data_IF_148837250539
#
_entry.id   IF_148837250539
#
_cell.length_a   1.000
_cell.length_b   1.000
_cell.length_c   1.000
_cell.angle_alpha   90.00
_cell.angle_beta   90.00
_cell.angle_gamma   90.00
#
_symmetry.space_group_name_H-M   'P 1'
#
loop_
_entity.id
_entity.type
_entity.pdbx_description
1 polymer ?
#
# COMPACT_ATOMS: atom_id res chain seq x y z
N UNK A 1 21.59 7.03 -15.73
CA UNK A 1 20.91 6.26 -16.26
C UNK A 1 20.57 4.92 -15.34
N UNK A 2 21.65 4.34 -15.02
CA UNK A 2 22.17 3.63 -14.14
C UNK A 2 20.93 3.29 -13.00
N UNK A 3 21.08 4.36 -12.28
CA UNK A 3 20.59 4.63 -10.99
C UNK A 3 18.82 4.61 -11.21
N UNK A 4 18.39 5.68 -12.09
CA UNK A 4 16.92 5.66 -12.59
C UNK A 4 16.62 4.36 -12.65
N UNK A 5 17.21 3.79 -14.25
CA UNK A 5 16.15 2.73 -13.72
C UNK A 5 16.20 1.32 -12.63
N UNK A 6 17.34 1.81 -11.67
CA UNK A 6 17.71 0.53 -11.01
C UNK A 6 16.21 0.61 -9.51
N UNK A 7 15.90 2.45 -9.98
CA UNK A 7 15.03 2.67 -8.99
C UNK A 7 13.28 2.60 -9.53
N UNK A 8 13.50 2.66 -10.73
CA UNK A 8 12.25 1.90 -11.57
C UNK A 8 11.93 0.65 -11.24
N UNK A 9 12.90 -0.45 -11.46
CA UNK A 9 12.91 -1.48 -11.47
C UNK A 9 12.58 -2.05 -10.34
N UNK A 10 12.89 -1.54 -9.05
CA UNK A 10 12.10 -1.65 -7.37
C UNK A 10 11.25 -1.04 -7.55
N UNK A 11 10.39 -0.13 -7.93
CA UNK A 11 9.27 0.82 -7.63
C UNK A 11 7.90 0.07 -6.94
N UNK A 12 7.89 -1.32 -7.37
CA UNK A 12 6.81 -1.82 -6.48
C UNK A 12 6.97 -2.96 -5.76
N UNK A 13 8.35 -2.95 -4.69
CA UNK A 13 8.46 -4.00 -3.89
C UNK A 13 9.09 -2.95 -3.00
N UNK A 14 8.87 -3.92 -1.42
CA UNK A 14 9.76 -2.68 -0.67
C UNK A 14 10.65 -4.36 0.22
N UNK A 15 11.54 -3.85 1.05
CA UNK A 15 12.18 -5.39 1.55
C UNK A 15 11.52 -6.83 1.95
N UNK A 16 10.33 -6.97 2.31
CA UNK A 16 9.06 -7.71 2.48
C UNK A 16 8.20 -8.01 1.31
N UNK A 17 7.89 -6.63 1.08
CA UNK A 17 6.65 -6.87 0.04
C UNK A 17 6.79 -6.55 -0.90
N UNK A 18 5.46 -7.38 -1.90
CA UNK A 18 5.69 -7.03 -3.31
C UNK A 18 3.88 -6.28 -3.62
N UNK A 19 4.19 -5.00 -4.09
CA UNK A 19 2.80 -4.65 -4.67
C UNK A 19 2.56 -4.50 -6.22
N UNK A 20 0.93 -5.00 -6.42
CA UNK A 20 0.40 -4.94 -7.85
C UNK A 20 -0.59 -4.58 -7.75
N UNK A 21 -1.59 -4.42 -9.12
CA UNK A 21 -2.37 -4.03 -8.82
C UNK A 21 -3.72 -4.54 -8.70
N UNK A 22 -4.59 -4.06 -8.52
CA UNK A 22 -6.03 -4.81 -8.48
C UNK A 22 -6.53 -5.30 -9.67
N UNK A 23 -6.58 -7.18 -9.94
CA UNK A 23 -6.77 -7.54 -11.35
C UNK A 23 -8.51 -8.14 -11.28
N UNK A 24 -9.08 -7.50 -10.62
CA UNK A 24 -10.40 -7.89 -10.53
C UNK A 24 -11.20 -9.47 -10.35
N UNK A 25 -9.75 -10.29 -10.16
CA UNK A 25 -9.44 -11.25 -10.21
C UNK A 25 -10.63 -11.98 -8.68
N UNK A 26 -11.01 -12.99 -8.95
CA UNK A 26 -12.18 -14.07 -7.77
C UNK A 26 -11.46 -13.58 -6.30
N UNK A 27 -10.12 -14.05 -6.43
CA UNK A 27 -9.11 -14.08 -4.91
C UNK A 27 -9.53 -12.49 -4.80
N UNK A 28 -8.90 -11.43 -5.60
CA UNK A 28 -8.47 -10.06 -4.94
C UNK A 28 -10.12 -9.38 -4.63
N UNK A 29 -11.17 -10.24 -5.15
CA UNK A 29 -12.38 -9.59 -4.47
C UNK A 29 -12.65 -10.26 -3.42
N UNK A 30 -11.97 -11.56 -3.23
CA UNK A 30 -12.20 -12.29 -1.76
C UNK A 30 -11.47 -11.49 -0.41
N UNK A 31 -10.38 -11.26 -0.90
CA UNK A 31 -9.32 -10.67 -0.29
C UNK A 31 -10.03 -8.97 0.54
N UNK A 32 -10.05 -8.45 -0.67
CA UNK A 32 -10.87 -6.93 -0.50
C UNK A 32 -11.98 -7.15 0.31
N UNK A 33 -12.59 -7.91 -0.10
CA UNK A 33 -13.76 -8.19 0.76
C UNK A 33 -13.72 -8.86 2.63
N UNK A 34 -12.89 -9.37 2.49
CA UNK A 34 -12.25 -10.10 3.90
C UNK A 34 -11.26 -9.01 4.58
N UNK A 35 -10.59 -8.12 3.86
CA UNK A 35 -9.65 -6.52 4.64
C UNK A 35 -10.65 -5.72 4.82
N UNK A 36 -11.83 -5.18 3.62
CA UNK A 36 -12.71 -4.11 3.50
C UNK A 36 -13.23 -4.43 4.81
N UNK A 37 -14.50 -5.15 3.94
CA UNK A 37 -15.33 -5.57 4.95
C UNK A 37 -15.27 -6.82 6.20
N UNK A 38 -14.67 -7.22 6.47
CA UNK A 38 -14.69 -8.07 7.89
C UNK A 38 -15.13 -6.90 8.78
N UNK A 39 -15.84 -7.68 10.08
CA UNK A 39 -16.45 -6.42 11.01
C UNK A 39 -15.35 -5.72 11.84
N UNK A 40 -14.23 -6.69 12.35
CA UNK A 40 -13.27 -5.65 12.81
C UNK A 40 -12.65 -4.49 12.12
N UNK A 41 -11.94 -4.79 10.97
CA UNK A 41 -11.40 -3.38 9.86
C UNK A 41 -12.69 -2.86 9.86
N UNK A 42 -13.95 -2.99 9.53
CA UNK A 42 -15.15 -1.86 9.41
C UNK A 42 -15.08 -0.99 10.52
N UNK A 43 -15.37 -1.83 11.89
CA UNK A 43 -15.32 -1.28 12.87
C UNK A 43 -14.34 0.16 13.66
N UNK A 44 -12.97 -0.07 12.80
CA UNK A 44 -11.62 0.28 13.30
C UNK A 44 -11.25 1.05 12.12
N UNK A 45 -11.98 1.73 11.00
CA UNK A 45 -11.87 2.12 10.15
C UNK A 45 -12.30 2.64 8.86
N UNK A 46 -13.84 2.56 8.77
CA UNK A 46 -14.67 2.90 8.55
C UNK A 46 -15.84 3.41 9.01
N UNK A 47 -15.90 4.62 8.66
CA UNK A 47 -16.79 5.74 9.58
C UNK A 47 -18.52 5.07 8.90
N UNK A 48 -18.61 3.99 7.79
CA UNK A 48 -19.93 3.79 7.54
C UNK A 48 -20.59 2.85 8.48
N UNK A 49 -21.84 3.01 8.23
CA UNK A 49 -23.05 2.11 8.94
C UNK A 49 -22.13 1.21 8.83
N UNK A 50 -22.11 0.62 10.61
CA UNK A 50 -22.18 -1.40 10.55
C UNK A 50 -23.44 -1.78 10.16
N UNK A 51 -22.76 -2.65 9.14
CA UNK A 51 -23.58 -3.31 8.40
C UNK A 51 -23.21 -4.47 7.42
N UNK A 52 -24.16 -6.02 7.50
CA UNK A 52 -23.58 -6.73 6.32
C UNK A 52 -23.30 -6.13 5.33
N UNK A 53 -22.56 -6.48 4.33
CA UNK A 53 -22.47 -6.33 2.98
C UNK A 53 -23.15 -7.20 1.86
N UNK A 54 -23.98 -7.19 1.64
CA UNK A 54 -24.43 -8.31 0.39
C UNK A 54 -23.53 -7.89 -0.56
N UNK A 55 -22.92 -9.05 -1.66
CA UNK A 55 -22.23 -9.61 -1.97
C UNK A 55 -21.91 -7.92 -3.73
N UNK A 56 -23.31 -8.07 -4.37
CA UNK A 56 -23.29 -6.99 -4.90
C UNK A 56 -23.12 -5.07 -4.80
N UNK A 57 -23.35 -5.17 -3.44
CA UNK A 57 -23.04 -3.88 -2.85
C UNK A 57 -21.08 -3.77 -3.07
N UNK A 58 -20.69 -4.77 -1.89
CA UNK A 58 -19.52 -4.73 -2.07
C UNK A 58 -18.56 -5.05 -3.06
N UNK A 59 -18.91 -5.63 -4.12
CA UNK A 59 -18.49 -5.34 -5.60
C UNK A 59 -18.72 -4.15 -6.25
N UNK A 60 -19.45 -3.04 -6.22
CA UNK A 60 -19.55 -1.77 -6.37
C UNK A 60 -18.95 -0.86 -5.70
N UNK A 61 -18.72 -0.79 -4.17
CA UNK A 61 -17.63 -0.53 -3.50
C UNK A 61 -16.58 -0.30 -3.72
N UNK A 62 -16.61 -1.35 -4.08
CA UNK A 62 -14.58 -1.99 -4.87
C UNK A 62 -13.91 -0.85 -5.87
N UNK A 63 -14.90 -1.15 -7.03
CA UNK A 63 -15.07 -0.93 -8.11
C UNK A 63 -14.93 1.00 -8.06
N UNK A 64 -15.69 1.16 -7.22
CA UNK A 64 -15.44 3.15 -6.66
C UNK A 64 -13.97 3.36 -6.58
N UNK A 65 -13.87 2.60 -5.46
CA UNK A 65 -12.77 2.52 -4.51
C UNK A 65 -11.28 2.37 -5.53
N UNK A 66 -11.63 1.50 -6.22
CA UNK A 66 -10.39 1.65 -7.29
C UNK A 66 -10.21 3.02 -8.29
N UNK A 67 -11.78 3.11 -8.92
CA UNK A 67 -12.08 4.45 -9.98
C UNK A 67 -11.37 5.76 -9.17
N UNK A 68 -11.83 5.65 -7.89
CA UNK A 68 -11.16 6.96 -7.43
C UNK A 68 -9.98 7.13 -6.76
N UNK A 69 -9.21 6.09 -7.23
CA UNK A 69 -7.94 5.73 -6.48
C UNK A 69 -6.92 6.52 -7.56
N UNK A 70 -6.13 7.38 -6.72
CA UNK A 70 -4.36 7.63 -7.67
C UNK A 70 -3.64 6.24 -7.49
N UNK A 71 -4.14 5.49 -6.26
CA UNK A 71 -2.95 3.84 -6.90
C UNK A 71 -4.25 3.47 -5.62
N UNK A 72 -3.92 1.85 -6.12
CA UNK A 72 -4.90 0.99 -5.70
C UNK A 72 -4.14 -0.37 -5.79
N UNK A 73 -3.43 -1.02 -5.23
CA UNK A 73 -2.86 -1.94 -4.95
C UNK A 73 -2.88 -3.03 -3.56
N UNK A 74 -2.53 -4.49 -4.31
CA UNK A 74 -2.60 -5.63 -3.22
C UNK A 74 -1.41 -5.61 -2.74
N UNK A 75 -1.17 -5.91 -1.44
CA UNK A 75 0.11 -6.19 -0.78
C UNK A 75 0.28 -7.36 -0.81
N UNK A 76 1.54 -8.06 -1.09
CA UNK A 76 1.65 -9.46 -1.18
C UNK A 76 2.45 -10.02 -0.68
N UNK A 77 2.96 -11.13 -0.24
CA UNK A 77 4.53 -11.63 0.24
C UNK A 77 5.04 -12.26 -0.99
N UNK A 78 6.25 -12.31 -1.05
CA UNK A 78 6.84 -13.12 -2.30
C UNK A 78 6.87 -14.90 -2.05
N UNK A 79 6.68 -15.45 -3.11
CA UNK A 79 6.53 -16.83 -2.73
C UNK A 79 8.21 -17.02 -1.92
N UNK A 80 8.60 -18.45 -1.46
CA UNK A 80 9.52 -18.75 -0.75
C UNK A 80 10.53 -19.09 -1.68
N UNK A 81 10.00 -19.18 -3.03
CA UNK A 81 11.32 -19.37 -3.66
C UNK A 81 11.81 -18.03 -4.66
N UNK A 82 11.39 -16.86 -4.38
CA UNK A 82 11.46 -15.77 -4.98
C UNK A 82 12.23 -14.59 -4.20
N UNK A 83 13.17 -15.27 -3.18
CA UNK A 83 13.84 -14.80 -2.00
C UNK A 83 15.41 -15.23 -2.83
N UNK A 84 15.53 -16.06 -3.61
CA UNK A 84 17.09 -16.20 -3.96
C UNK A 84 17.51 -15.72 -4.84
N UNK A 85 17.08 -14.50 -5.73
CA UNK A 85 17.58 -13.96 -6.61
C UNK A 85 18.55 -13.36 -6.80
N UNK A 86 18.78 -12.50 -5.19
CA UNK A 86 20.01 -11.43 -5.41
C UNK A 86 21.63 -11.71 -4.56
N UNK A 87 21.93 -12.47 -4.95
CA UNK A 87 23.27 -13.04 -4.90
C UNK A 87 23.95 -14.06 -5.95
N UNK A 88 24.05 -13.28 -6.33
CA UNK A 88 25.57 -13.79 -7.87
C UNK A 88 26.32 -14.57 -7.56
N UNK A 89 26.61 -16.09 -8.72
CA UNK A 89 27.88 -15.79 -8.76
C UNK A 89 27.79 -17.66 -8.28
N UNK A 90 28.35 -18.52 -9.54
CA UNK A 90 29.07 -19.97 -9.04
C UNK A 90 28.28 -20.84 -10.02
N UNK A 91 29.46 -21.64 -11.06
CA UNK A 91 29.25 -22.75 -11.89
C UNK A 91 29.04 -24.15 -10.93
N UNK A 92 29.14 -25.31 -11.64
CA UNK A 92 29.30 -26.05 -13.32
C UNK A 92 28.25 -27.16 -12.93
N UNK A 93 27.65 -27.50 -14.05
CA UNK A 93 27.49 -28.66 -14.24
C UNK A 93 26.88 -29.80 -14.32
N UNK A 94 25.80 -30.39 -14.62
CA UNK A 94 26.14 -31.88 -15.75
C UNK A 94 25.22 -32.09 -16.71
N UNK A 95 25.53 -32.60 -17.78
CA UNK A 95 24.33 -32.70 -19.03
C UNK A 95 24.13 -33.64 -18.94
N UNK A 96 22.89 -33.38 -19.56
CA UNK A 96 22.41 -34.63 -20.68
C UNK A 96 21.27 -34.11 -21.46
N UNK A 97 21.25 -34.77 -22.49
CA UNK A 97 20.80 -34.37 -24.21
C UNK A 97 19.35 -35.07 -23.90
N UNK A 98 18.34 -33.72 -23.94
CA UNK A 98 17.13 -33.86 -24.38
C UNK A 98 16.73 -32.94 -25.55
N UNK A 99 16.79 -33.08 -26.88
CA UNK A 99 16.21 -31.87 -27.88
C UNK A 99 14.83 -31.53 -27.35
N UNK A 100 14.91 -29.93 -26.44
CA UNK A 100 14.20 -29.16 -26.53
C UNK A 100 14.20 -27.91 -27.24
N UNK A 101 13.12 -27.36 -27.99
CA UNK A 101 12.95 -26.43 -28.64
C UNK A 101 14.06 -25.46 -27.00
N UNK A 102 14.90 -24.37 -27.54
CA UNK A 102 15.24 -23.63 -26.94
C UNK A 102 14.43 -22.95 -26.16
N UNK A 103 14.82 -22.69 -24.84
CA UNK A 103 13.95 -22.36 -23.69
C UNK A 103 13.12 -20.96 -24.20
N UNK A 104 12.10 -20.20 -24.73
CA UNK A 104 11.99 -18.99 -25.09
C UNK A 104 11.98 -18.32 -23.71
N UNK A 105 13.27 -17.22 -23.35
CA UNK A 105 13.38 -16.39 -22.61
C UNK A 105 11.87 -15.68 -22.23
N UNK A 106 11.29 -15.85 -21.28
CA UNK A 106 10.12 -15.10 -20.79
C UNK A 106 10.17 -13.82 -21.07
N UNK A 107 9.82 -13.30 -22.17
CA UNK A 107 9.22 -12.03 -22.65
C UNK A 107 9.35 -10.85 -21.89
N UNK A 108 9.88 -9.51 -21.79
CA UNK A 108 10.31 -8.87 -20.06
C UNK A 108 9.07 -8.46 -19.91
N UNK A 109 8.85 -8.68 -18.31
CA UNK A 109 7.37 -8.77 -17.83
C UNK A 109 7.07 -10.18 -17.66
N UNK A 110 6.99 -11.29 -18.22
CA UNK A 110 6.63 -12.47 -17.77
C UNK A 110 7.10 -12.99 -16.53
N UNK A 111 7.99 -12.70 -16.51
CA UNK A 111 8.44 -13.51 -14.67
C UNK A 111 8.20 -12.44 -13.96
N UNK A 112 8.27 -11.60 -13.63
CA UNK A 112 7.20 -10.18 -13.05
C UNK A 112 5.80 -11.00 -12.66
N UNK A 113 5.25 -11.03 -14.11
CA UNK A 113 3.75 -11.55 -14.02
C UNK A 113 3.61 -12.84 -12.73
N UNK A 114 4.28 -13.59 -13.34
CA UNK A 114 4.13 -14.88 -12.77
C UNK A 114 4.97 -15.10 -11.13
N UNK A 115 6.16 -14.06 -10.35
CA UNK A 115 5.80 -14.05 -9.13
C UNK A 115 5.10 -13.11 -8.78
N UNK A 116 4.47 -12.22 -9.30
CA UNK A 116 3.64 -11.47 -8.83
C UNK A 116 1.65 -12.81 -8.59
N UNK A 117 1.81 -13.22 -9.50
CA UNK A 117 0.94 -14.78 -9.52
C UNK A 117 0.81 -15.53 -8.43
N UNK A 118 2.34 -15.58 -8.40
CA UNK A 118 2.85 -16.78 -6.75
C UNK A 118 2.94 -15.98 -5.50
N UNK A 119 2.38 -14.84 -5.23
CA UNK A 119 3.23 -14.13 -4.43
C UNK A 119 1.61 -13.78 -3.57
N UNK A 120 1.47 -14.34 -2.11
CA UNK A 120 0.29 -14.32 -1.04
C UNK A 120 -0.31 -13.19 -0.77
N UNK A 121 -1.63 -12.68 -1.05
CA UNK A 121 -2.08 -11.63 -0.93
C UNK A 121 -1.86 -11.62 0.41
N UNK A 122 -2.09 -10.54 1.13
CA UNK A 122 -2.22 -9.73 2.41
C UNK A 122 -2.57 -9.02 3.13
N UNK A 123 -3.18 -8.07 2.17
CA UNK A 123 -3.84 -7.01 2.01
C UNK A 123 -3.83 -5.88 1.00
N UNK A 124 -4.56 -4.50 1.32
CA UNK A 124 -4.81 -3.69 0.55
C UNK A 124 -4.15 -2.01 0.66
N UNK A 125 -4.02 -1.35 -0.53
CA UNK A 125 -3.27 0.13 0.11
C UNK A 125 -4.44 0.93 -1.28
N UNK A 126 -4.38 1.92 -0.42
CA UNK A 126 -5.10 2.95 -1.56
C UNK A 126 -4.87 4.30 -1.16
N UNK A 127 -4.08 5.16 -2.56
CA UNK A 127 -4.39 6.33 -2.25
C UNK A 127 -5.00 6.99 -2.85
N UNK A 128 -6.22 8.19 -2.53
CA UNK A 128 -6.93 8.69 -2.80
C UNK A 128 -7.00 9.65 -4.15
N UNK A 129 -7.82 9.95 -5.23
CA UNK A 129 -7.32 10.51 -6.69
C UNK A 129 -8.21 12.38 -5.45
N UNK A 130 -7.65 13.54 -6.31
CA UNK A 130 -8.55 14.49 -6.39
C UNK A 130 -8.87 14.85 -7.71
N UNK A 131 -10.12 14.34 -7.85
CA UNK A 131 -11.29 14.34 -9.18
C UNK A 131 -11.34 16.01 -9.65
N UNK A 132 -11.02 16.68 -9.06
CA UNK A 132 -11.57 18.10 -9.81
C UNK A 132 -9.98 18.48 -10.57
N UNK A 133 -9.82 18.60 -11.47
CA UNK A 133 -8.64 19.95 -12.23
C UNK A 133 -8.49 20.56 -11.70
N UNK A 134 -9.67 21.43 -11.20
CA UNK A 134 -9.25 22.83 -10.25
C UNK A 134 -8.25 23.41 -9.62
N UNK A 135 -8.54 21.72 -8.63
CA UNK A 135 -7.90 21.78 -7.30
C UNK A 135 -6.90 20.30 -7.81
N UNK A 136 -6.04 19.96 -9.15
CA UNK A 136 -5.00 19.48 -8.67
C UNK A 136 -3.99 19.61 -8.40
N UNK A 137 -3.75 21.22 -8.29
CA UNK A 137 -2.69 22.11 -8.02
C UNK A 137 -2.37 21.93 -6.48
N UNK A 138 -3.54 21.44 -5.67
CA UNK A 138 -3.10 21.09 -3.84
C UNK A 138 -1.92 19.65 -3.75
N UNK A 139 -2.23 19.08 -4.41
CA UNK A 139 -1.07 17.81 -4.30
C UNK A 139 -1.09 16.79 -3.41
N UNK A 140 -2.64 16.76 -2.76
CA UNK A 140 -2.86 16.05 -1.50
C UNK A 140 -3.83 14.99 -1.71
N UNK A 141 -3.00 13.84 -1.14
CA UNK A 141 -3.95 12.42 -0.80
C UNK A 141 -4.31 11.74 0.19
N UNK A 142 -5.14 10.94 0.12
CA UNK A 142 -5.33 10.23 1.56
C UNK A 142 -5.00 9.12 1.29
N UNK A 143 -4.38 8.04 2.26
CA UNK A 143 -3.92 6.96 2.50
C UNK A 143 -5.13 6.11 3.34
N UNK A 144 -5.61 4.71 2.95
CA UNK A 144 -5.83 3.65 3.04
C UNK A 144 -5.16 2.48 3.41
N UNK A 145 -4.89 1.59 4.58
CA UNK A 145 -4.12 0.32 4.58
C UNK A 145 -5.37 -0.74 5.26
N UNK A 146 -5.46 -1.17 4.84
CA UNK A 146 -5.99 -2.93 5.16
C UNK A 146 -5.15 -4.03 5.23
N UNK A 147 -4.99 -5.18 6.31
CA UNK A 147 -4.57 -6.00 6.05
C UNK A 147 -5.66 -7.11 6.86
N UNK A 148 -5.14 -8.54 6.22
CA UNK A 148 -5.66 -9.25 7.03
C UNK A 148 -5.27 -9.64 8.18
N UNK A 149 -5.85 -10.31 9.37
CA UNK A 149 -5.85 -10.32 10.68
C UNK A 149 -4.67 -11.54 11.02
N UNK A 150 -4.86 -12.44 10.27
CA UNK A 150 -2.99 -13.42 10.18
C UNK A 150 -1.97 -12.91 9.95
N UNK A 151 -1.82 -11.45 9.29
CA UNK A 151 -0.92 -10.81 8.67
C UNK A 151 -0.58 -9.67 9.99
N UNK A 152 -1.62 -8.98 10.64
CA UNK A 152 -1.62 -8.19 11.43
C UNK A 152 -0.16 -7.82 12.68
N UNK A 153 -0.02 -6.74 12.76
CA UNK A 153 1.15 -7.04 13.81
C UNK A 153 2.74 -7.24 14.00
N UNK A 154 2.71 -7.82 12.70
CA UNK A 154 3.82 -8.34 11.83
C UNK A 154 4.94 -7.38 11.48
N UNK A 155 4.65 -6.01 11.67
CA UNK A 155 5.20 -4.80 10.90
C UNK A 155 5.20 -4.56 9.47
N UNK A 156 4.17 -5.20 8.76
CA UNK A 156 4.14 -5.29 7.53
C UNK A 156 2.96 -4.11 7.12
N UNK A 157 1.89 -3.42 7.98
CA UNK A 157 1.37 -2.15 7.75
C UNK A 157 2.00 -0.75 7.51
N UNK A 158 3.14 -1.08 8.51
CA UNK A 158 4.09 0.38 9.22
C UNK A 158 5.12 -0.24 7.11
N UNK A 159 5.77 -0.81 7.09
CA UNK A 159 6.50 -1.27 6.02
C UNK A 159 5.42 -0.96 4.23
N UNK A 160 4.07 -0.94 4.39
CA UNK A 160 3.46 -0.94 3.23
C UNK A 160 2.96 0.73 3.31
N UNK A 161 3.18 1.15 4.50
CA UNK A 161 2.63 2.72 4.68
C UNK A 161 4.05 3.66 4.15
N UNK A 162 5.34 3.35 4.20
CA UNK A 162 6.67 3.82 4.38
C UNK A 162 6.78 3.62 2.47
N UNK A 163 6.16 2.68 2.29
CA UNK A 163 6.46 2.53 1.01
C UNK A 163 5.60 3.11 -0.18
N UNK A 164 4.35 3.55 0.70
CA UNK A 164 3.40 4.05 -0.40
C UNK A 164 3.67 5.96 0.02
N UNK A 165 3.97 6.02 1.12
CA UNK A 165 5.01 7.32 1.41
C UNK A 165 6.15 7.88 0.13
N UNK A 166 6.94 6.89 0.09
CA UNK A 166 8.31 7.04 -0.48
C UNK A 166 7.47 7.02 -2.52
N UNK A 167 6.70 6.28 -2.65
CA UNK A 167 6.17 6.00 -4.16
C UNK A 167 4.84 7.64 -4.50
N UNK A 168 4.32 8.49 -3.08
CA UNK A 168 3.07 9.26 -3.23
C UNK A 168 4.35 10.55 -3.73
N UNK A 169 5.54 11.14 -2.46
CA UNK A 169 6.17 11.66 -3.05
C UNK A 169 7.16 11.58 -4.09
N UNK A 170 7.70 10.35 -4.39
CA UNK A 170 8.97 10.35 -5.34
C UNK A 170 8.17 9.93 -7.07
N UNK A 171 6.86 9.30 -7.04
CA UNK A 171 6.51 8.86 -8.25
C UNK A 171 5.13 10.08 -8.59
N UNK A 172 4.55 10.58 -7.76
CA UNK A 172 3.53 10.91 -8.05
C UNK A 172 3.53 12.53 -7.79
N UNK A 173 4.39 12.78 -7.19
CA UNK A 173 4.81 14.23 -6.70
C UNK A 173 3.49 14.86 -6.11
N UNK A 174 3.09 14.20 -5.02
CA UNK A 174 2.33 14.84 -4.00
C UNK A 174 3.26 15.86 -3.10
N UNK A 175 2.51 16.69 -2.60
CA UNK A 175 3.14 17.19 -1.21
C UNK A 175 2.66 16.66 -0.09
N UNK A 176 2.00 16.06 0.27
CA UNK A 176 1.54 15.89 1.49
C UNK A 176 0.41 15.14 1.49
N UNK A 177 0.50 14.11 2.21
CA UNK A 177 -0.32 12.40 2.78
C UNK A 177 -1.08 12.81 3.88
N UNK A 178 -2.27 12.25 4.06
CA UNK A 178 -2.86 12.45 5.27
C UNK A 178 -3.81 11.64 5.37
N UNK A 179 -4.26 10.83 6.49
CA UNK A 179 -4.98 9.91 7.06
C UNK A 179 -5.87 9.80 8.26
N UNK A 180 -6.72 9.18 8.67
CA UNK A 180 -7.52 9.52 9.70
C UNK A 180 -7.75 8.30 10.40
N UNK A 181 -7.80 8.08 11.94
CA UNK A 181 -8.52 6.47 12.42
C UNK A 181 -9.17 7.22 13.49
N UNK A 182 -9.94 6.31 14.11
CA UNK A 182 -10.65 6.37 15.78
C UNK A 182 -9.79 6.35 16.59
N UNK A 183 -9.83 7.63 17.93
CA UNK A 183 -9.79 7.77 19.11
C UNK A 183 -9.14 6.20 19.34
N UNK A 184 -9.86 5.00 19.12
CA UNK A 184 -9.97 3.64 20.01
C UNK A 184 -9.21 2.75 19.30
N UNK A 185 -8.73 3.16 18.45
CA UNK A 185 -7.49 2.71 17.19
C UNK A 185 -6.27 2.46 17.77
N UNK A 186 -6.35 2.26 18.77
CA UNK A 186 -4.51 2.30 19.61
C UNK A 186 -3.44 2.08 18.34
N UNK A 187 -3.53 0.69 18.29
CA UNK A 187 -2.79 0.24 16.74
C UNK A 187 -2.32 0.95 15.89
N UNK A 188 -3.47 1.76 15.15
CA UNK A 188 -3.07 2.79 13.87
C UNK A 188 -2.50 4.17 14.21
N UNK A 189 -3.17 4.64 15.90
CA UNK A 189 -2.44 5.51 16.24
C UNK A 189 -0.95 5.47 16.31
N UNK A 190 -0.86 4.49 17.00
CA UNK A 190 0.95 3.68 17.19
C UNK A 190 2.00 3.49 16.03
N UNK A 191 1.17 3.20 14.94
CA UNK A 191 1.52 2.85 13.56
C UNK A 191 2.09 4.26 13.18
N UNK A 192 0.92 5.26 13.24
CA UNK A 192 1.62 6.64 12.61
C UNK A 192 2.60 8.09 13.36
N UNK A 193 1.87 7.51 14.80
CA UNK A 193 3.55 8.49 15.37
C UNK A 193 4.36 7.45 14.88
N UNK A 194 4.98 6.44 15.48
CA UNK A 194 6.13 6.17 14.99
C UNK A 194 6.85 6.26 13.39
N UNK A 195 5.75 6.65 12.69
CA UNK A 195 6.10 6.87 11.20
C UNK A 195 6.40 8.39 10.99
N UNK A 196 6.32 9.15 12.39
CA UNK A 196 6.39 10.50 12.39
C UNK A 196 5.19 11.24 11.85
N UNK A 197 4.36 10.66 11.41
CA UNK A 197 2.95 11.30 11.02
C UNK A 197 2.47 12.74 12.24
N UNK A 198 2.52 13.59 11.57
CA UNK A 198 1.78 15.11 12.49
C UNK A 198 0.82 14.59 12.57
N UNK A 199 0.19 15.24 14.34
CA UNK A 199 -1.36 15.32 14.25
C UNK A 199 -1.64 16.52 14.34
N UNK A 200 -2.74 16.90 13.01
CA UNK A 200 -2.97 17.75 12.96
C UNK A 200 -4.39 18.50 13.00
N UNK A 201 -5.31 17.18 13.85
CA UNK A 201 -6.76 17.67 13.81
C UNK A 201 -7.03 16.62 14.96
N UNK A 202 -8.35 17.21 15.45
CA UNK A 202 -9.20 16.05 16.21
C UNK A 202 -10.60 16.50 16.29
N UNK A 203 -11.16 15.69 15.69
CA UNK A 203 -12.92 15.68 15.03
C UNK A 203 -13.48 15.07 16.47
N UNK A 204 -14.13 16.12 17.39
CA UNK A 204 -15.22 15.36 18.46
C UNK A 204 -15.88 14.85 17.81
N UNK A 205 -16.18 13.60 19.09
CA UNK A 205 -17.52 12.86 18.87
C UNK A 205 -18.44 13.03 17.38
N UNK A 206 -17.37 12.48 16.38
CA UNK A 206 -17.74 12.57 15.04
C UNK A 206 -17.78 10.99 14.58
N UNK A 207 -17.36 9.69 15.36
CA UNK A 207 -17.44 8.59 15.29
C UNK A 207 -18.36 7.75 16.56
N UNK A 208 -19.90 7.31 16.12
CA UNK A 208 -20.82 6.39 16.90
C UNK A 208 -20.02 4.96 16.95
N UNK A 209 -19.72 4.84 18.02
CA UNK A 209 -19.41 2.90 17.99
C UNK A 209 -19.62 2.40 19.49
N UNK A 210 -19.90 1.27 19.36
CA UNK A 210 -20.33 0.72 20.82
C UNK A 210 -21.30 1.58 21.83
N UNK A 211 -22.17 2.31 21.31
CA UNK A 211 -22.88 2.99 22.28
C UNK A 211 -22.52 4.18 22.88
N UNK A 212 -21.21 4.51 22.35
CA UNK A 212 -20.20 5.58 22.82
C UNK A 212 -20.02 6.62 21.66
N UNK A 213 -19.74 7.87 21.86
CA UNK A 213 -19.31 9.06 20.66
C UNK A 213 -17.72 8.53 20.89
N UNK A 214 -17.05 8.79 19.65
CA UNK A 214 -15.73 8.72 19.71
C UNK A 214 -14.99 9.92 19.07
N UNK A 215 -13.85 10.21 18.86
CA UNK A 215 -13.32 11.09 17.99
C UNK A 215 -11.97 10.95 16.75
N UNK A 216 -12.53 11.40 15.83
CA UNK A 216 -11.44 11.39 14.79
C UNK A 216 -10.09 11.91 14.67
N UNK A 217 -9.17 11.01 15.00
CA UNK A 217 -7.69 11.94 14.91
C UNK A 217 -7.55 11.82 13.76
N UNK A 218 -6.85 13.18 13.08
CA UNK A 218 -6.27 13.07 11.79
C UNK A 218 -5.43 13.65 11.72
N UNK A 219 -4.42 12.92 10.64
CA UNK A 219 -2.98 12.77 10.09
C UNK A 219 -2.38 13.53 9.37
N UNK A 220 -1.30 13.97 8.89
CA UNK A 220 -0.80 14.76 8.14
C UNK A 220 1.17 14.26 7.62
N UNK A 221 1.21 13.91 6.78
CA UNK A 221 3.01 14.25 6.35
C UNK A 221 3.33 15.19 4.86
N UNK A 222 4.34 15.64 4.94
CA UNK A 222 4.61 16.75 4.48
C UNK A 222 5.95 15.59 3.42
N UNK A 223 5.96 16.12 2.08
CA UNK A 223 7.15 15.87 1.34
C UNK A 223 8.76 16.21 1.88
N UNK A 224 8.51 17.57 2.65
CA UNK A 224 10.02 18.08 3.51
C UNK A 224 9.96 17.05 4.50
N UNK A 225 8.81 16.93 5.70
CA UNK A 225 9.23 16.10 6.74
C UNK A 225 9.40 14.23 6.24
N UNK A 226 8.96 14.26 5.32
CA UNK A 226 9.06 12.85 4.54
C UNK A 226 10.50 12.50 4.45
N UNK A 227 11.03 13.51 3.25
CA UNK A 227 12.44 13.88 3.02
C UNK A 227 13.58 13.89 4.27
N UNK A 228 13.47 14.34 5.32
CA UNK A 228 14.48 14.25 6.44
C UNK A 228 14.52 13.47 6.90
N UNK A 229 13.31 12.37 7.24
CA UNK A 229 12.91 11.44 7.78
C UNK A 229 13.73 10.07 6.55
N UNK A 230 14.00 10.44 5.58
CA UNK A 230 14.88 9.70 4.66
C UNK A 230 16.23 9.80 4.72
N UNK A 231 16.78 11.11 5.21
CA UNK A 231 18.00 11.30 4.99
C UNK A 231 18.25 12.28 3.26
N UNK A 232 17.20 12.39 2.88
CA UNK A 232 17.32 13.19 1.92
C UNK A 232 17.56 14.54 1.58
N UNK A 233 17.70 15.48 2.48
CA UNK A 233 18.04 16.26 2.78
C UNK A 233 18.86 16.42 4.12
N UNK A 234 20.08 16.65 4.08
CA UNK A 234 20.66 17.01 5.26
C UNK A 234 21.97 17.63 4.34
N UNK A 235 21.92 19.28 4.19
CA UNK A 235 23.25 20.00 3.16
C UNK A 235 22.82 20.39 2.24
N UNK A 236 21.91 21.48 2.01
CA UNK A 236 21.89 23.14 1.45
C UNK A 236 20.39 23.39 1.40
N UNK A 237 20.57 24.77 1.75
CA UNK A 237 19.69 25.93 2.22
C UNK A 237 18.57 26.26 1.25
N UNK A 238 17.06 26.65 1.30
CA UNK A 238 16.26 26.82 0.62
C UNK A 238 14.80 26.56 1.16
N UNK A 239 14.32 27.20 2.02
CA UNK A 239 12.75 27.47 2.24
C UNK A 239 12.30 28.27 1.29
N UNK A 240 11.65 28.50 0.18
CA UNK A 240 11.28 29.69 -0.73
C UNK A 240 10.22 30.66 0.75
#
# INVERSE_FOLDING_TARGET
>A
MEEITAKFATAFRSKRLIYRAVDNSEADRELLACTLYDPVSQGLSDPTLFRPMGESAGKKAIEQIIDQALLAVVICLPAADDVADDTGGGAADQTQDQQQQPPRLPLPGTALKQAQARATPIGSLFLSRQRQATTAHWRWTRLAVALAEPFQNKGYGAEAIAWALDWAFDFAGMHRVELGTASYNARALAVYDRLGFTREGRRRESIYSNGKWHDLVEFGMLEAEWDALRGKRDADGGAP
#
